data_IF_575268898206
#
_entry.id   IF_575268898206
#
_cell.length_a   1.000
_cell.length_b   1.000
_cell.length_c   1.000
_cell.angle_alpha   90.00
_cell.angle_beta   90.00
_cell.angle_gamma   90.00
#
_symmetry.space_group_name_H-M   'P 1'
#
loop_
_entity.id
_entity.type
_entity.pdbx_description
1 polymer ?
#
# COMPACT_ATOMS: atom_id res chain seq x y z
N UNK A 1 -14.89 5.61 -34.98
CA UNK A 1 -15.99 4.73 -34.10
C UNK A 1 -15.23 3.92 -33.20
N UNK A 2 -14.30 3.77 -31.95
CA UNK A 2 -13.74 2.95 -31.32
C UNK A 2 -14.55 2.57 -29.98
N UNK A 3 -14.67 1.16 -30.21
CA UNK A 3 -15.31 0.39 -28.78
C UNK A 3 -15.28 0.52 -27.88
N UNK A 4 -15.72 0.78 -26.60
CA UNK A 4 -15.42 0.81 -25.60
C UNK A 4 -15.03 -0.93 -25.06
N UNK A 5 -14.54 -1.51 -23.77
CA UNK A 5 -14.54 -2.45 -23.64
C UNK A 5 -13.60 -3.88 -23.78
N UNK A 6 -12.41 -3.37 -23.71
CA UNK A 6 -10.63 -4.25 -23.21
C UNK A 6 -10.01 -3.73 -22.72
N UNK A 7 -10.55 -4.17 -21.19
CA UNK A 7 -9.02 -4.01 -20.34
C UNK A 7 -8.06 -5.02 -20.78
N UNK A 8 -7.07 -4.73 -20.90
CA UNK A 8 -6.12 -5.73 -21.26
C UNK A 8 -5.82 -6.93 -20.00
N UNK A 9 -6.20 -8.38 -19.93
CA UNK A 9 -5.80 -8.76 -19.50
C UNK A 9 -4.43 -9.22 -18.55
N UNK A 10 -4.07 -9.17 -17.39
CA UNK A 10 -3.12 -8.98 -16.35
C UNK A 10 -2.32 -10.25 -17.01
N UNK A 11 -0.95 -10.39 -17.07
CA UNK A 11 -0.25 -11.66 -17.64
C UNK A 11 -0.07 -12.73 -16.39
N UNK A 12 -0.29 -13.73 -16.59
CA UNK A 12 0.37 -14.58 -15.35
C UNK A 12 0.66 -14.55 -14.87
N UNK A 13 0.52 -13.66 -13.41
CA UNK A 13 1.95 -13.69 -12.22
C UNK A 13 2.77 -15.41 -11.71
N UNK A 14 3.68 -15.28 -11.44
CA UNK A 14 4.61 -15.97 -11.26
C UNK A 14 4.04 -15.70 -9.58
N UNK A 15 4.73 -16.93 -9.07
CA UNK A 15 4.72 -17.04 -7.91
C UNK A 15 5.16 -15.77 -6.61
N UNK A 16 3.59 -14.81 -7.10
CA UNK A 16 3.82 -13.73 -5.74
C UNK A 16 3.56 -13.85 -4.19
N UNK A 17 4.51 -13.57 -3.65
CA UNK A 17 4.32 -13.30 -2.24
C UNK A 17 3.41 -12.25 -1.90
N UNK A 18 2.42 -11.73 -1.30
CA UNK A 18 1.91 -10.78 -0.93
C UNK A 18 2.50 -10.80 0.39
N UNK A 19 3.46 -10.79 0.69
CA UNK A 19 4.11 -10.76 2.12
C UNK A 19 5.00 -8.97 1.79
N UNK A 20 4.86 -8.08 2.14
CA UNK A 20 5.58 -6.45 2.12
C UNK A 20 6.95 -6.48 3.28
N UNK A 21 6.64 -7.73 3.97
CA UNK A 21 8.18 -7.85 4.51
C UNK A 21 9.21 -8.91 3.80
N UNK A 22 8.83 -9.41 2.81
CA UNK A 22 9.48 -10.39 1.92
C UNK A 22 9.48 -10.38 0.45
N UNK A 23 9.44 -9.03 0.38
CA UNK A 23 8.96 -8.63 -1.21
C UNK A 23 10.32 -9.13 -2.14
N UNK A 24 9.93 -9.80 -2.95
CA UNK A 24 11.89 -10.02 -3.60
C UNK A 24 12.01 -9.03 -4.97
N UNK A 25 13.09 -8.59 -5.32
CA UNK A 25 13.55 -7.62 -6.63
C UNK A 25 13.26 -8.30 -8.07
N UNK A 26 12.62 -7.79 -8.85
CA UNK A 26 12.09 -8.60 -9.81
C UNK A 26 13.72 -8.10 -11.13
N UNK A 27 14.02 -9.40 -11.52
CA UNK A 27 14.98 -9.08 -12.02
C UNK A 27 15.01 -7.52 -13.36
N UNK A 28 16.12 -7.19 -13.67
CA UNK A 28 16.00 -6.01 -14.78
C UNK A 28 14.72 -4.51 -14.30
N UNK A 29 14.52 -5.34 -12.89
CA UNK A 29 13.90 -3.58 -12.50
C UNK A 29 14.68 -2.61 -12.70
N UNK A 30 14.49 -1.59 -12.11
CA UNK A 30 14.84 0.14 -12.64
C UNK A 30 15.91 0.54 -11.33
N UNK A 31 16.27 -0.78 -10.30
CA UNK A 31 17.09 -0.41 -9.00
C UNK A 31 18.31 -1.32 -9.55
N UNK A 32 18.26 -2.94 -9.85
CA UNK A 32 19.09 -4.31 -10.64
C UNK A 32 19.56 -3.73 -11.33
N UNK A 33 18.67 -3.22 -12.26
CA UNK A 33 19.79 -2.70 -13.96
C UNK A 33 20.45 -1.70 -13.78
N UNK A 34 20.59 -0.71 -12.37
CA UNK A 34 21.63 0.54 -12.35
C UNK A 34 21.74 0.57 -10.77
N UNK A 35 22.47 -0.46 -10.34
CA UNK A 35 23.05 -0.36 -9.05
C UNK A 35 23.57 1.18 -8.09
N UNK A 36 23.83 1.48 -9.31
CA UNK A 36 24.70 2.96 -8.90
C UNK A 36 23.12 4.18 -8.70
N UNK A 37 22.05 3.59 -9.30
CA UNK A 37 21.04 4.58 -9.32
C UNK A 37 20.39 4.32 -8.18
N UNK A 38 20.22 3.62 -7.41
CA UNK A 38 20.13 3.25 -5.79
C UNK A 38 20.68 4.66 -4.80
N UNK A 39 21.70 4.83 -5.15
CA UNK A 39 22.75 5.46 -4.52
C UNK A 39 22.19 7.45 -4.42
N UNK A 40 21.50 7.49 -6.22
CA UNK A 40 21.24 8.69 -6.41
C UNK A 40 19.91 8.55 -5.83
N UNK A 41 18.84 7.75 -5.11
CA UNK A 41 17.95 8.40 -4.95
C UNK A 41 17.63 8.48 -3.84
N UNK A 42 17.01 10.11 -2.94
CA UNK A 42 16.87 10.69 -1.51
C UNK A 42 17.16 9.47 -0.68
N UNK A 43 17.95 10.34 0.49
CA UNK A 43 17.50 9.05 1.69
C UNK A 43 16.72 9.02 2.45
N UNK A 44 15.62 10.10 2.27
CA UNK A 44 14.05 9.80 2.57
C UNK A 44 13.34 8.70 2.27
N UNK A 45 14.22 8.26 0.87
CA UNK A 45 12.74 7.36 0.50
C UNK A 45 13.99 6.14 0.65
N UNK A 46 15.33 5.66 0.38
CA UNK A 46 16.20 4.74 0.45
C UNK A 46 15.86 4.15 2.50
N UNK A 47 15.46 4.89 3.30
CA UNK A 47 15.24 4.82 4.82
C UNK A 47 14.11 4.19 5.19
N UNK A 48 12.99 4.14 4.20
CA UNK A 48 11.93 3.52 4.27
C UNK A 48 11.56 2.04 4.11
N UNK A 49 10.77 1.87 4.73
CA UNK A 49 10.50 0.44 5.39
C UNK A 49 9.75 -0.31 3.65
N UNK A 50 8.80 0.51 2.88
CA UNK A 50 8.58 0.22 1.97
C UNK A 50 9.34 0.52 0.92
N UNK A 51 10.52 0.76 1.00
CA UNK A 51 11.72 0.52 -0.27
C UNK A 51 11.77 -0.29 -1.24
N UNK A 52 11.89 -1.84 -0.40
CA UNK A 52 11.47 -2.90 -1.26
C UNK A 52 10.37 -2.73 -2.33
N UNK A 53 9.52 -2.26 -2.18
CA UNK A 53 8.42 -2.49 -3.10
C UNK A 53 8.87 -1.75 -4.68
N UNK A 54 9.66 -0.57 -4.44
CA UNK A 54 10.32 -0.22 -5.97
C UNK A 54 11.01 -1.23 -6.52
N UNK A 55 11.83 -1.93 -5.86
CA UNK A 55 12.45 -3.30 -6.35
C UNK A 55 11.69 -4.06 -7.33
N UNK A 56 10.33 -4.30 -6.48
CA UNK A 56 9.01 -5.25 -7.10
C UNK A 56 8.91 -4.92 -8.70
N UNK A 57 9.29 -3.61 -9.39
CA UNK A 57 8.78 -2.70 -10.22
C UNK A 57 9.46 -3.37 -12.13
N UNK A 58 8.91 -4.19 -12.51
CA UNK A 58 9.73 -4.39 -13.55
C UNK A 58 9.97 -3.22 -14.68
N UNK A 59 10.44 -3.45 -15.84
CA UNK A 59 10.36 -2.03 -16.40
C UNK A 59 9.02 -1.63 -17.41
N UNK A 60 8.16 -2.83 -17.81
CA UNK A 60 6.79 -2.97 -18.25
C UNK A 60 5.62 -2.29 -17.24
N UNK A 61 6.00 -2.47 -16.54
CA UNK A 61 5.29 -1.91 -15.04
C UNK A 61 5.39 -0.34 -14.80
N UNK A 62 6.52 -0.06 -14.67
CA UNK A 62 7.21 1.08 -14.90
C UNK A 62 6.58 1.97 -15.89
N UNK A 63 6.60 2.28 -16.96
CA UNK A 63 6.08 2.62 -18.22
C UNK A 63 4.54 3.01 -18.12
N UNK A 64 3.70 2.06 -17.36
CA UNK A 64 2.27 1.61 -16.79
C UNK A 64 2.28 2.80 -15.91
N UNK A 65 2.91 2.68 -14.55
CA UNK A 65 2.90 3.14 -13.36
C UNK A 65 3.01 5.03 -13.77
N UNK A 66 3.67 5.13 -14.56
CA UNK A 66 4.36 6.72 -15.11
C UNK A 66 3.13 7.20 -16.08
N UNK A 67 2.25 6.18 -16.73
CA UNK A 67 1.27 6.45 -17.52
C UNK A 67 0.07 6.77 -16.70
N UNK A 68 -0.03 6.18 -15.31
CA UNK A 68 -0.87 6.38 -14.54
C UNK A 68 -0.51 7.74 -13.54
N UNK A 69 0.34 7.88 -13.60
CA UNK A 69 0.49 8.95 -13.06
C UNK A 69 0.51 10.22 -13.58
N UNK A 70 0.77 10.60 -14.80
CA UNK A 70 0.08 11.68 -15.86
C UNK A 70 -0.96 11.21 -15.61
N UNK A 71 -2.23 10.63 -15.54
CA UNK A 71 -3.18 10.59 -15.60
C UNK A 71 -3.95 10.85 -14.21
N UNK A 72 -3.47 11.12 -13.14
CA UNK A 72 -3.83 11.23 -11.71
C UNK A 72 -3.25 13.07 -11.31
N UNK A 73 -2.42 13.11 -11.89
CA UNK A 73 -1.04 14.42 -12.33
C UNK A 73 -2.06 15.09 -13.14
N UNK A 74 -2.85 16.15 -13.16
CA UNK A 74 -3.78 16.78 -13.61
C UNK A 74 -3.41 17.97 -14.06
N UNK A 75 -2.79 18.88 -12.94
CA UNK A 75 -2.35 20.04 -13.15
C UNK A 75 -0.52 20.00 -13.61
N UNK A 76 -0.44 19.01 -13.61
CA UNK A 76 1.27 18.59 -14.53
C UNK A 76 1.92 19.17 -13.34
N UNK A 77 2.56 18.95 -12.17
CA UNK A 77 3.25 19.80 -11.48
C UNK A 77 4.61 18.94 -11.20
N UNK A 78 4.17 17.70 -11.51
CA UNK A 78 5.15 16.52 -11.28
C UNK A 78 5.33 16.08 -10.04
N UNK A 79 4.41 16.48 -9.16
CA UNK A 79 3.89 15.76 -7.79
C UNK A 79 2.71 15.60 -7.75
N UNK A 80 2.34 15.02 -6.72
CA UNK A 80 0.66 14.84 -6.45
C UNK A 80 0.43 15.35 -5.29
N UNK A 81 -1.11 16.17 -5.34
CA UNK A 81 -1.47 16.48 -3.64
C UNK A 81 -2.82 15.49 -3.23
N UNK A 82 -3.34 15.50 -2.08
CA UNK A 82 -4.63 14.85 -1.99
C UNK A 82 -5.44 15.16 -2.37
N UNK A 83 -5.55 16.29 -3.27
CA UNK A 83 -6.84 16.29 -3.86
C UNK A 83 -6.95 15.74 -5.26
N UNK A 84 -5.92 15.34 -6.05
CA UNK A 84 -5.58 14.91 -7.15
C UNK A 84 -5.62 13.58 -6.30
N UNK A 85 -4.83 12.95 -5.73
CA UNK A 85 -5.24 11.19 -4.92
C UNK A 85 -6.25 11.03 -4.94
N UNK A 86 -7.76 11.84 -4.59
CA UNK A 86 -8.84 11.39 -4.13
C UNK A 86 -9.46 11.40 -5.50
N UNK A 87 -9.39 11.99 -6.44
CA UNK A 87 -9.70 12.05 -8.13
C UNK A 87 -8.66 11.01 -8.63
N UNK A 88 -8.34 10.37 -8.57
CA UNK A 88 -7.38 9.47 -9.13
C UNK A 88 -7.86 8.53 -9.48
N UNK A 89 -8.21 7.48 -10.74
CA UNK A 89 -8.24 6.26 -10.67
C UNK A 89 -6.88 5.18 -10.67
N UNK A 90 -7.08 4.18 -9.49
CA UNK A 90 -6.35 2.89 -9.50
C UNK A 90 -6.25 1.80 -9.52
N UNK A 91 -5.68 0.94 -9.50
CA UNK A 91 -5.60 -0.61 -9.89
C UNK A 91 -6.92 -1.23 -9.21
N UNK A 92 -8.25 -1.80 -9.90
CA UNK A 92 -9.14 -2.43 -9.43
C UNK A 92 -10.07 -1.60 -9.57
N UNK A 93 -10.34 -0.45 -9.84
CA UNK A 93 -11.11 0.89 -9.62
C UNK A 93 -11.49 1.20 -8.46
N UNK A 94 -10.47 1.12 -7.66
CA UNK A 94 -10.17 1.58 -6.02
C UNK A 94 -10.00 2.97 -6.08
N UNK A 95 -11.05 3.63 -5.26
CA UNK A 95 -11.63 5.06 -4.65
C UNK A 95 -11.30 5.44 -3.89
N UNK A 96 -10.16 6.28 -3.49
CA UNK A 96 -9.54 7.10 -2.18
C UNK A 96 -10.80 8.06 -1.32
N UNK A 97 -11.54 7.64 -0.15
CA UNK A 97 -12.04 8.68 0.33
C UNK A 97 -10.88 9.72 1.04
N UNK A 98 -11.66 10.93 1.20
CA UNK A 98 -10.05 11.74 1.95
C UNK A 98 -9.32 12.03 2.76
N UNK A 99 -10.30 10.40 3.74
CA UNK A 99 -9.52 9.69 4.91
C UNK A 99 -8.21 8.82 4.53
N UNK A 100 -9.05 8.29 3.16
CA UNK A 100 -7.56 7.30 3.37
C UNK A 100 -6.94 8.09 2.11
N UNK A 101 -7.02 8.76 1.27
CA UNK A 101 -5.99 9.75 0.56
C UNK A 101 -4.92 10.13 1.65
N UNK A 102 -5.31 10.66 2.58
CA UNK A 102 -4.79 11.14 3.96
C UNK A 102 -3.77 10.74 4.65
N UNK A 103 -4.55 9.06 4.48
CA UNK A 103 -3.38 8.25 5.16
C UNK A 103 -2.39 7.83 4.17
N UNK A 104 -2.68 7.63 2.94
CA UNK A 104 -1.97 7.44 1.52
C UNK A 104 -0.55 8.33 1.51
N UNK A 105 -0.71 9.88 1.54
CA UNK A 105 -0.13 10.64 1.71
C UNK A 105 0.68 10.32 3.34
N UNK A 106 0.33 10.23 4.63
CA UNK A 106 0.92 9.60 5.60
C UNK A 106 1.83 8.40 5.54
N UNK A 107 1.79 7.82 4.78
CA UNK A 107 2.74 6.42 4.57
C UNK A 107 3.65 6.56 3.52
N UNK A 108 4.00 7.67 2.34
CA UNK A 108 4.23 7.95 1.28
C UNK A 108 4.86 9.15 1.05
N UNK A 109 4.11 10.16 1.69
CA UNK A 109 5.24 11.38 1.64
C UNK A 109 5.93 11.31 2.73
N UNK A 110 7.11 11.48 2.66
CA UNK A 110 8.45 10.91 3.83
C UNK A 110 9.17 11.95 3.86
N UNK A 111 9.47 13.24 3.19
CA UNK A 111 9.48 14.30 3.31
C UNK A 111 9.06 15.21 3.84
N UNK A 112 7.48 14.89 3.99
CA UNK A 112 6.55 16.15 4.47
C UNK A 112 6.29 17.14 4.01
N UNK A 113 6.60 17.11 2.40
CA UNK A 113 6.37 18.27 1.67
C UNK A 113 4.68 18.84 1.47
N UNK A 114 4.23 17.31 1.82
CA UNK A 114 2.48 17.89 1.22
C UNK A 114 1.77 16.70 -0.21
N UNK A 115 3.27 16.67 -0.83
CA UNK A 115 2.90 16.00 -2.36
C UNK A 115 3.56 15.11 -2.42
N UNK A 116 3.57 14.13 -3.37
CA UNK A 116 3.66 12.85 -3.75
C UNK A 116 4.83 13.15 -4.80
N UNK A 117 5.98 12.35 -4.78
CA UNK A 117 6.65 12.45 -5.87
C UNK A 117 6.47 11.12 -6.81
N UNK A 118 7.03 11.17 -7.67
CA UNK A 118 7.04 10.21 -8.85
C UNK A 118 7.44 8.53 -7.93
N UNK A 119 8.68 8.41 -7.41
CA UNK A 119 9.34 7.13 -6.38
C UNK A 119 8.31 6.88 -5.40
N UNK A 120 7.48 7.95 -5.07
CA UNK A 120 6.76 7.61 -3.70
C UNK A 120 5.43 7.17 -4.40
N UNK A 121 4.87 7.80 -5.36
CA UNK A 121 3.69 7.30 -5.95
C UNK A 121 3.90 5.55 -6.59
N UNK A 122 5.22 5.68 -7.12
CA UNK A 122 5.48 3.64 -7.57
C UNK A 122 5.10 2.93 -6.12
N UNK A 123 5.98 3.31 -5.29
CA UNK A 123 5.44 2.57 -4.24
C UNK A 123 4.17 2.70 -3.52
N UNK A 124 3.43 3.43 -3.58
CA UNK A 124 1.77 3.46 -3.51
C UNK A 124 0.81 2.68 -4.19
N UNK A 125 1.59 3.07 -5.61
CA UNK A 125 0.70 1.99 -6.51
C UNK A 125 1.34 0.64 -6.37
N UNK A 126 1.84 0.30 -6.35
CA UNK A 126 2.54 -1.37 -6.04
C UNK A 126 1.86 -1.43 -4.46
N UNK A 127 2.00 -0.51 -3.56
CA UNK A 127 0.98 -1.18 -2.34
C UNK A 127 -0.30 -1.30 -2.46
N UNK A 128 -1.31 -0.47 -3.44
CA UNK A 128 -2.70 -0.31 -4.03
C UNK A 128 -3.03 -2.08 -4.48
N UNK A 129 -1.79 -2.29 -5.41
CA UNK A 129 -2.16 -3.08 -6.34
C UNK A 129 -1.81 -4.40 -5.35
N UNK A 130 -1.12 -4.89 -4.99
CA UNK A 130 -0.87 -5.63 -4.33
C UNK A 130 -2.03 -5.91 -3.34
N UNK A 131 -2.62 -5.03 -2.85
CA UNK A 131 -3.67 -5.05 -1.82
C UNK A 131 -4.75 -5.24 -2.81
N UNK A 132 -5.03 -5.30 -3.72
CA UNK A 132 -5.81 -5.44 -4.81
C UNK A 132 -5.73 -6.80 -4.99
N UNK A 133 -5.20 -7.49 -5.29
CA UNK A 133 -4.20 -8.40 -6.04
C UNK A 133 -4.86 -9.83 -4.64
N UNK A 134 -4.52 -9.31 -3.27
CA UNK A 134 -4.64 -10.42 -2.32
C UNK A 134 -6.27 -10.05 -1.79
N UNK A 135 -6.89 -8.61 -2.44
CA UNK A 135 -8.53 -8.76 -2.05
C UNK A 135 -9.06 -9.91 -2.93
N UNK A 136 -8.66 -9.82 -4.42
CA UNK A 136 -9.31 -10.89 -5.42
C UNK A 136 -9.28 -12.26 -5.10
N UNK A 137 -7.86 -12.76 -4.39
CA UNK A 137 -7.35 -13.66 -3.94
C UNK A 137 -8.37 -14.31 -2.67
N UNK A 138 -8.78 -13.51 -2.29
CA UNK A 138 -9.81 -13.76 -0.65
C UNK A 138 -10.83 -14.21 -1.34
N UNK A 139 -12.00 -12.95 -2.22
CA UNK A 139 -12.85 -12.70 -2.53
C UNK A 139 -13.20 -14.42 -4.01
N UNK A 140 -13.47 -15.55 -3.05
CA UNK A 140 -13.25 -16.92 -4.16
C UNK A 140 -14.95 -17.25 -4.58
N UNK A 141 -15.75 -16.38 -3.72
CA UNK A 141 -17.25 -16.42 -4.61
C UNK A 141 -17.61 -15.61 -5.19
N UNK A 142 -16.24 -14.44 -5.63
CA UNK A 142 -16.57 -13.15 -6.77
C UNK A 142 -17.53 -12.72 -6.16
N UNK A 143 -17.85 -12.26 -5.09
CA UNK A 143 -18.97 -11.55 -4.51
C UNK A 143 -18.82 -9.92 -4.54
N UNK A 144 -17.57 -9.50 -4.71
CA UNK A 144 -16.98 -8.22 -4.96
C UNK A 144 -16.50 -7.85 -3.53
N UNK A 145 -17.24 -8.23 -2.60
CA UNK A 145 -16.89 -8.08 -0.79
C UNK A 145 -15.78 -9.73 -0.46
N UNK A 146 -15.51 -8.44 1.13
CA UNK A 146 -14.97 -9.87 1.41
C UNK A 146 -15.67 -9.79 3.01
N UNK A 147 -15.95 -11.14 3.61
CA UNK A 147 -16.47 -11.10 5.18
C UNK A 147 -15.63 -10.91 6.65
N UNK A 148 -15.95 -10.53 7.13
CA UNK A 148 -15.34 -10.06 8.59
C UNK A 148 -14.81 -10.99 8.85
N UNK A 149 -14.66 -11.96 8.49
CA UNK A 149 -13.94 -13.00 9.34
C UNK A 149 -12.98 -13.53 8.37
N UNK A 150 -12.83 -12.88 6.93
CA UNK A 150 -11.71 -13.43 5.63
C UNK A 150 -10.64 -12.15 5.66
N UNK A 151 -10.56 -11.04 6.57
CA UNK A 151 -9.86 -9.98 7.08
C UNK A 151 -8.72 -10.48 7.72
N UNK A 152 -8.81 -10.68 8.98
CA UNK A 152 -7.70 -11.75 9.55
C UNK A 152 -6.61 -12.25 8.68
N UNK A 153 -7.30 -13.34 8.18
CA UNK A 153 -6.09 -14.33 7.07
C UNK A 153 -5.75 -13.52 5.97
N UNK A 154 -6.77 -12.64 5.28
CA UNK A 154 -5.83 -11.60 4.14
C UNK A 154 -4.83 -10.74 4.82
N UNK A 155 -4.84 -10.17 6.03
CA UNK A 155 -4.16 -9.17 6.42
C UNK A 155 -2.58 -9.87 7.13
N UNK A 156 -2.81 -11.14 7.23
CA UNK A 156 -1.64 -12.49 7.74
C UNK A 156 -0.90 -12.63 6.32
N UNK A 157 -1.63 -12.72 5.34
CA UNK A 157 -0.63 -12.79 4.17
C UNK A 157 -0.09 -11.81 3.70
N UNK A 158 -0.55 -10.42 3.42
CA UNK A 158 0.16 -9.23 3.80
C UNK A 158 1.28 -9.25 4.65
N UNK A 159 1.30 -9.68 5.78
CA UNK A 159 2.42 -9.23 6.43
C UNK A 159 1.50 -8.70 7.94
N UNK A 160 0.76 -8.76 7.95
CA UNK A 160 -0.03 -8.32 9.25
C UNK A 160 -0.67 -9.06 10.00
N UNK A 161 0.01 -9.43 11.07
CA UNK A 161 -0.42 -10.48 12.31
C UNK A 161 -0.60 -9.98 13.12
N UNK A 162 -2.30 -9.33 13.37
CA UNK A 162 -2.83 -9.41 13.66
C UNK A 162 -4.02 -10.19 14.36
N UNK A 163 -4.67 -9.82 15.60
CA UNK A 163 -5.59 -10.48 16.39
C UNK A 163 -7.31 -10.02 15.60
N UNK A 164 -8.23 -11.93 16.10
CA UNK A 164 -9.32 -11.27 15.18
C UNK A 164 -10.42 -10.82 16.13
N UNK A 165 -10.28 -9.98 17.33
CA UNK A 165 -10.77 -8.95 17.43
C UNK A 165 -10.62 -7.80 17.01
N UNK A 166 -9.51 -7.43 16.84
CA UNK A 166 -8.81 -6.25 15.76
C UNK A 166 -9.19 -6.44 14.56
N UNK A 167 -9.15 -7.32 13.64
CA UNK A 167 -9.86 -7.24 12.17
C UNK A 167 -11.12 -7.14 12.42
N UNK A 168 -12.23 -7.45 13.39
CA UNK A 168 -13.46 -7.18 13.29
C UNK A 168 -13.55 -5.81 13.40
N UNK A 169 -12.68 -4.97 15.06
CA UNK A 169 -12.74 -3.79 14.93
C UNK A 169 -12.20 -3.21 13.51
N UNK A 170 -11.05 -3.43 12.98
CA UNK A 170 -11.10 -2.21 11.76
C UNK A 170 -12.38 -2.57 10.47
N UNK A 171 -12.68 -3.56 10.68
CA UNK A 171 -13.92 -3.78 9.57
C UNK A 171 -15.40 -2.76 10.55
N UNK A 172 -15.67 -2.46 11.62
CA UNK A 172 -16.31 -1.56 12.02
C UNK A 172 -16.03 -0.32 11.76
N UNK A 173 -14.83 0.10 11.59
CA UNK A 173 -14.45 1.18 11.84
C UNK A 173 -13.82 1.78 10.38
N UNK A 174 -13.89 1.19 9.34
CA UNK A 174 -13.81 1.32 7.97
C UNK A 174 -15.10 1.43 7.03
N UNK A 175 -15.64 0.30 7.95
CA UNK A 175 -16.27 -0.70 6.59
C UNK A 175 -17.69 0.89 6.50
N UNK A 176 -17.94 1.82 7.15
CA UNK A 176 -18.86 2.78 6.92
C UNK A 176 -20.28 2.35 7.14
N UNK A 177 -20.55 1.61 8.15
CA UNK A 177 -22.09 0.72 8.24
C UNK A 177 -22.23 -0.43 7.45
N UNK A 178 -21.59 -0.51 6.55
CA UNK A 178 -21.73 -1.81 5.77
C UNK A 178 -21.24 -3.19 6.74
N UNK A 179 -22.21 -4.33 6.09
CA UNK A 179 -22.02 -5.69 7.07
C UNK A 179 -21.27 -6.47 6.55
N UNK A 180 -20.17 -6.46 4.88
CA UNK A 180 -19.22 -6.57 4.11
C UNK A 180 -18.28 -5.21 3.88
N UNK A 181 -16.92 -5.93 3.74
CA UNK A 181 -15.98 -5.22 3.17
C UNK A 181 -15.70 -5.29 1.95
N UNK A 182 -16.07 -3.92 1.42
CA UNK A 182 -15.80 -3.81 0.03
C UNK A 182 -14.24 -3.70 -0.18
N UNK A 183 -13.92 -3.26 -1.41
CA UNK A 183 -12.26 -3.02 -1.91
C UNK A 183 -12.04 -1.70 -1.45
N UNK A 184 -12.84 -0.76 -1.56
CA UNK A 184 -12.34 0.33 -0.54
C UNK A 184 -11.74 0.38 1.02
N UNK A 185 -13.37 -0.36 1.69
CA UNK A 185 -13.05 -0.76 2.66
C UNK A 185 -11.80 -1.53 3.32
N UNK A 186 -11.68 -2.22 2.29
CA UNK A 186 -10.51 -2.87 2.39
C UNK A 186 -9.15 -2.49 2.07
N UNK A 187 -9.25 -1.53 1.35
CA UNK A 187 -8.08 -0.78 1.03
C UNK A 187 -7.74 0.73 2.31
N UNK A 188 -8.90 1.16 2.76
CA UNK A 188 -8.64 1.59 3.92
C UNK A 188 -7.96 1.17 4.85
N UNK A 189 -8.40 -0.26 5.54
CA UNK A 189 -7.52 -1.36 6.30
C UNK A 189 -6.30 -1.49 6.28
N UNK A 190 -5.73 -1.35 4.75
CA UNK A 190 -4.34 -1.64 4.92
C UNK A 190 -3.88 -0.40 4.67
N UNK A 191 -4.63 0.48 4.10
CA UNK A 191 -3.65 1.87 5.12
C UNK A 191 -3.48 2.04 5.81
N UNK A 192 -4.42 1.77 7.03
CA UNK A 192 -4.18 2.17 8.14
C UNK A 192 -3.27 1.66 8.82
N UNK A 193 -2.78 0.58 8.15
CA UNK A 193 -1.92 -0.95 8.86
C UNK A 193 -0.42 -0.16 8.93
N UNK A 194 -0.21 0.20 7.04
CA UNK A 194 1.07 0.50 6.62
C UNK A 194 1.32 2.11 7.09
N UNK A 195 0.22 2.71 7.50
CA UNK A 195 0.36 4.10 8.62
C UNK A 195 0.82 3.94 10.18
N UNK A 196 0.28 2.80 10.39
CA UNK A 196 1.04 3.04 11.67
C UNK A 196 2.36 1.42 11.43
N UNK A 197 2.26 1.31 10.81
CA UNK A 197 4.03 0.85 9.92
C UNK A 197 4.88 1.95 10.06
N UNK A 198 4.43 2.89 9.53
CA UNK A 198 5.53 4.09 9.45
C UNK A 198 5.21 4.58 11.01
N UNK A 199 4.26 4.83 11.65
CA UNK A 199 4.58 5.33 13.02
C UNK A 199 5.12 5.14 13.67
N UNK A 200 5.37 3.35 13.49
CA UNK A 200 6.61 2.38 14.39
C UNK A 200 7.67 3.03 14.10
N UNK A 201 7.92 2.95 13.17
CA UNK A 201 9.56 3.43 12.31
C UNK A 201 9.49 4.76 13.26
N UNK A 202 8.90 6.06 12.96
CA UNK A 202 9.37 7.12 13.65
C UNK A 202 9.33 6.98 15.26
N UNK A 203 8.61 6.52 15.82
CA UNK A 203 8.62 6.34 17.35
C UNK A 203 9.92 5.75 17.49
N UNK A 204 10.44 4.20 17.01
CA UNK A 204 11.51 3.72 17.72
C UNK A 204 13.02 4.08 17.24
N UNK A 205 13.00 4.77 15.99
CA UNK A 205 14.40 5.80 15.85
C UNK A 205 14.56 6.81 16.44
N UNK A 206 13.34 7.34 17.48
CA UNK A 206 13.84 8.13 18.46
C UNK A 206 14.82 7.70 19.32
N UNK A 207 16.36 8.17 19.35
CA UNK A 207 17.27 7.47 20.45
C UNK A 207 16.99 7.17 21.60
N UNK A 208 16.28 7.57 22.37
CA UNK A 208 15.51 7.20 24.05
C UNK A 208 15.21 6.02 24.06
N UNK A 209 14.85 5.20 23.07
CA UNK A 209 14.36 3.46 22.95
C UNK A 209 15.92 3.18 22.64
N UNK A 210 17.10 3.58 22.75
CA UNK A 210 18.40 2.67 22.37
C UNK A 210 18.34 2.42 21.11
N UNK A 211 19.12 1.30 20.73
CA UNK A 211 19.20 0.97 19.63
C UNK A 211 18.30 0.89 18.17
N UNK A 212 18.09 0.98 17.71
CA UNK A 212 17.08 0.43 16.38
C UNK A 212 16.71 -1.18 16.54
N UNK A 213 15.63 -2.05 16.75
CA UNK A 213 15.76 -3.63 17.23
C UNK A 213 15.52 -3.60 15.09
N UNK A 214 15.70 -4.60 14.79
CA UNK A 214 15.34 -5.67 13.64
C UNK A 214 13.92 -5.76 14.09
N UNK A 215 13.10 -5.40 12.57
CA UNK A 215 11.98 -4.99 12.05
C UNK A 215 11.22 -7.34 12.78
N UNK A 216 10.27 -6.78 13.78
CA UNK A 216 9.87 -8.25 14.08
C UNK A 216 8.38 -8.37 13.69
N UNK A 217 7.93 -8.97 12.24
CA UNK A 217 6.39 -8.35 12.05
C UNK A 217 5.22 -9.26 13.39
N UNK A 218 5.72 -10.32 14.11
CA UNK A 218 4.81 -10.70 15.21
C UNK A 218 5.02 -9.16 16.21
N UNK A 219 6.11 -9.04 16.75
CA UNK A 219 5.59 -7.71 17.51
C UNK A 219 4.80 -6.53 17.49
N UNK A 220 5.26 -6.51 16.25
CA UNK A 220 4.69 -5.37 15.13
C UNK A 220 2.41 -5.77 15.17
N UNK A 221 2.78 -6.74 14.93
CA UNK A 221 1.33 -6.99 15.14
C UNK A 221 0.92 -6.97 16.59
N UNK A 222 1.39 -6.83 17.22
CA UNK A 222 0.81 -6.78 19.00
C UNK A 222 0.83 -5.11 19.03
N UNK A 223 1.65 -4.57 18.88
CA UNK A 223 1.44 -3.09 18.28
C UNK A 223 0.52 -2.37 17.88
N UNK A 224 0.36 -3.26 16.41
CA UNK A 224 -0.90 -2.53 16.14
C UNK A 224 -2.31 -3.46 16.38
N UNK A 225 -2.46 -4.31 17.60
CA UNK A 225 -3.79 -4.55 18.19
C UNK A 225 -3.93 -3.66 19.17
N UNK A 226 -2.88 -2.95 19.65
CA UNK A 226 -3.12 -2.11 20.52
C UNK A 226 -3.14 -0.72 20.47
N UNK A 227 -2.75 -0.16 18.76
CA UNK A 227 -3.19 0.73 18.44
C UNK A 227 -4.32 1.14 17.81
N UNK A 228 -5.40 -0.07 17.46
CA UNK A 228 -6.23 -0.07 16.93
C UNK A 228 -7.43 -0.20 18.07
N UNK A 229 -7.16 -1.20 19.26
CA UNK A 229 -7.79 -0.58 20.30
C UNK A 229 -8.17 0.87 20.67
N UNK A 230 -7.13 1.58 20.60
CA UNK A 230 -7.38 2.90 20.98
C UNK A 230 -8.20 4.43 19.96
N UNK A 231 -8.80 3.26 19.17
CA UNK A 231 -9.80 3.92 17.82
C UNK A 231 -10.95 3.52 18.36
N UNK A 232 -11.53 2.34 19.29
CA UNK A 232 -12.77 1.89 19.81
C UNK A 232 -13.24 2.95 20.26
#
# INVERSE_FOLDING_TARGET
MFRPGMQPGMPPMGPQSFNLWAVQPVPGNFITSCPQCVYALPPSIRGTWWFPLLSSIGIDQYQRIYMWFMGVDRDRSGTLEINELMQGQFPGNIKLSPKTALRMMRIFDTDFNGHISFYEFMAMYKFLEMSFNLFLMNDRNRSGTMEPHEIQPALQQMGFFIQPRTAVLLHRLFSLGMAVCDVNCWVAICAFAAQCRSSYQMLFMNPYYGQMKPFNPVEFGKFLDIITALLE
#
